data_IF_628419371063
#
_entry.id   IF_628419371063
#
_cell.length_a   1.000
_cell.length_b   1.000
_cell.length_c   1.000
_cell.angle_alpha   90.00
_cell.angle_beta   90.00
_cell.angle_gamma   90.00
#
_symmetry.space_group_name_H-M   'P 1'
#
loop_
_entity.id
_entity.type
_entity.pdbx_description
1 polymer ?
#
# COMPACT_ATOMS: atom_id res chain seq x y z
N UNK A 1 -2.40 22.43 9.90
CA UNK A 1 -2.54 21.09 9.75
C UNK A 1 -1.89 21.03 8.34
N UNK A 2 -1.01 20.47 7.87
CA UNK A 2 -0.57 20.46 6.55
C UNK A 2 -0.23 19.02 6.26
N UNK A 3 -0.87 18.70 4.84
CA UNK A 3 -0.84 17.26 4.63
C UNK A 3 0.87 17.13 4.15
N UNK A 4 1.95 16.05 3.90
CA UNK A 4 3.42 15.73 4.03
C UNK A 4 2.99 14.29 2.65
N UNK A 5 4.15 14.33 1.68
CA UNK A 5 4.26 13.44 0.89
C UNK A 5 5.40 13.29 0.36
N UNK A 6 5.84 12.41 0.77
CA UNK A 6 7.39 11.55 0.80
C UNK A 6 7.51 10.48 -0.33
N UNK A 7 8.17 10.79 -1.65
CA UNK A 7 8.37 9.67 -2.57
C UNK A 7 9.48 9.08 -2.82
N UNK A 8 9.93 7.83 -2.49
CA UNK A 8 10.61 6.79 -2.67
C UNK A 8 10.57 5.93 -4.36
N UNK A 9 11.45 6.23 -5.24
CA UNK A 9 11.90 6.35 -6.52
C UNK A 9 12.43 4.65 -6.41
N UNK A 10 12.10 3.74 -7.38
CA UNK A 10 12.98 2.35 -7.60
C UNK A 10 13.37 2.89 -8.94
N UNK A 11 15.06 3.00 -8.98
CA UNK A 11 15.29 2.63 -10.58
C UNK A 11 14.97 1.41 -11.05
N UNK A 12 14.83 0.47 -10.45
CA UNK A 12 14.95 -0.87 -10.86
C UNK A 12 13.46 -1.23 -11.70
N UNK A 13 12.40 -1.10 -10.72
CA UNK A 13 11.27 -1.73 -11.37
C UNK A 13 10.48 0.07 -12.30
N UNK A 14 11.22 1.12 -11.78
CA UNK A 14 10.59 2.31 -12.02
C UNK A 14 9.19 2.84 -10.99
N UNK A 15 9.12 1.89 -9.97
CA UNK A 15 7.99 2.08 -9.18
C UNK A 15 8.19 3.41 -8.63
N UNK A 16 7.08 4.06 -7.64
CA UNK A 16 7.16 4.84 -6.81
C UNK A 16 6.43 4.53 -5.45
N UNK A 17 7.05 4.15 -4.21
CA UNK A 17 6.37 4.00 -2.72
C UNK A 17 6.68 5.75 -2.24
N UNK A 18 5.37 5.70 -1.38
CA UNK A 18 4.93 6.86 -1.19
C UNK A 18 5.20 6.79 1.21
N UNK A 19 5.42 7.79 1.37
CA UNK A 19 4.56 7.91 2.69
C UNK A 19 3.80 9.44 2.83
N UNK A 20 2.78 9.15 3.69
CA UNK A 20 1.66 10.33 3.38
C UNK A 20 1.44 10.40 5.41
N UNK A 21 1.86 11.64 5.45
CA UNK A 21 1.40 11.85 7.13
C UNK A 21 1.64 13.62 7.07
N UNK A 22 1.27 13.99 8.38
CA UNK A 22 0.61 15.17 9.18
C UNK A 22 1.75 15.68 9.43
N UNK A 23 2.93 16.01 9.49
CA UNK A 23 4.06 16.33 9.49
C UNK A 23 4.61 14.95 11.28
N UNK A 24 5.54 15.67 11.82
CA UNK A 24 6.49 14.75 12.87
C UNK A 24 6.08 14.18 13.93
N UNK A 25 6.24 13.24 14.13
CA UNK A 25 5.21 12.34 15.38
C UNK A 25 4.48 11.98 14.98
N UNK A 26 3.60 11.99 13.92
CA UNK A 26 2.23 12.21 13.52
C UNK A 26 2.53 10.26 12.92
N UNK A 27 0.79 10.36 12.79
CA UNK A 27 0.24 8.71 12.08
C UNK A 27 0.77 8.71 10.83
N UNK A 28 1.38 8.03 10.08
CA UNK A 28 1.47 7.79 8.37
C UNK A 28 1.31 6.57 8.11
N UNK A 29 1.06 6.44 6.71
CA UNK A 29 0.62 5.80 5.94
C UNK A 29 1.59 5.32 4.57
N UNK A 30 2.20 3.90 4.57
CA UNK A 30 3.24 3.97 3.28
C UNK A 30 2.15 3.39 2.29
N UNK A 31 2.17 3.60 0.94
CA UNK A 31 1.55 3.17 -0.03
C UNK A 31 2.82 2.25 -1.32
N UNK A 32 2.32 1.75 -1.42
CA UNK A 32 2.96 0.61 -3.01
C UNK A 32 4.43 0.21 -2.42
N UNK A 33 4.86 -0.27 -1.06
CA UNK A 33 6.35 -0.43 -0.51
C UNK A 33 6.88 -1.42 -1.27
N UNK A 34 7.87 -1.12 -2.03
CA UNK A 34 8.76 -2.18 -2.68
C UNK A 34 9.59 -3.13 -1.86
N UNK A 35 9.99 -4.15 -2.10
CA UNK A 35 11.15 -5.66 -1.94
C UNK A 35 11.83 -5.36 -3.09
N UNK A 36 13.11 -5.02 -3.01
CA UNK A 36 14.06 -5.57 -4.12
C UNK A 36 14.15 -6.78 -4.72
N UNK A 37 14.02 -7.28 -5.94
CA UNK A 37 14.32 -8.98 -6.53
C UNK A 37 14.96 -8.81 -7.77
N UNK A 38 16.19 -9.38 -7.96
CA UNK A 38 16.77 -9.75 -8.85
C UNK A 38 16.31 -11.03 -9.99
N UNK A 39 15.70 -10.89 -11.06
CA UNK A 39 14.78 -11.98 -11.13
C UNK A 39 15.76 -13.15 -11.63
N UNK A 40 17.18 -12.27 -11.87
CA UNK A 40 17.96 -13.53 -12.77
C UNK A 40 18.92 -14.40 -11.55
N UNK A 41 19.01 -14.17 -10.49
CA UNK A 41 19.66 -14.81 -9.36
C UNK A 41 18.09 -14.92 -8.22
N UNK A 42 17.38 -14.92 -8.37
CA UNK A 42 16.28 -15.23 -7.34
C UNK A 42 16.32 -14.81 -6.18
N UNK A 43 16.62 -13.20 -5.78
CA UNK A 43 17.54 -12.82 -4.69
C UNK A 43 16.61 -11.90 -4.35
N UNK A 44 15.77 -11.77 -2.79
CA UNK A 44 15.71 -10.37 -2.59
C UNK A 44 16.97 -9.50 -1.67
N UNK A 45 16.04 -8.24 -1.99
CA UNK A 45 16.69 -7.49 -0.93
C UNK A 45 15.60 -6.60 -0.57
N UNK A 46 16.30 -5.45 0.92
CA UNK A 46 15.30 -4.78 1.65
C UNK A 46 16.18 -3.49 1.33
N UNK A 47 16.46 -2.95 1.06
CA UNK A 47 17.21 -1.72 0.38
C UNK A 47 16.25 -0.59 -0.32
N UNK A 48 15.54 -0.56 -0.82
CA UNK A 48 13.99 -0.09 -0.86
C UNK A 48 13.58 0.76 -0.05
N UNK A 49 12.87 -0.98 0.81
CA UNK A 49 12.19 -0.55 2.02
C UNK A 49 13.17 -0.38 3.68
N UNK A 50 14.45 0.10 3.65
CA UNK A 50 15.13 0.04 4.75
C UNK A 50 15.04 2.01 4.37
N UNK A 51 15.07 2.60 3.18
CA UNK A 51 15.13 4.18 3.60
C UNK A 51 13.47 4.47 3.70
N UNK A 52 12.69 3.66 3.59
CA UNK A 52 11.46 4.00 3.99
C UNK A 52 11.08 4.28 5.42
N UNK A 53 12.06 2.62 6.45
CA UNK A 53 11.83 2.73 7.31
C UNK A 53 13.10 3.69 8.20
N UNK A 54 13.92 3.99 7.76
CA UNK A 54 14.87 5.21 8.12
C UNK A 54 14.16 6.57 8.29
N UNK A 55 13.58 6.70 7.03
CA UNK A 55 12.89 8.27 6.70
C UNK A 55 11.23 8.21 7.99
N UNK A 56 10.56 7.28 8.18
CA UNK A 56 9.60 6.95 8.99
C UNK A 56 10.18 7.05 10.62
N UNK A 57 11.93 6.41 11.10
CA UNK A 57 12.15 6.34 12.23
C UNK A 57 12.53 7.96 12.33
N UNK A 58 13.00 8.40 11.10
CA UNK A 58 13.90 10.00 11.23
C UNK A 58 13.29 10.86 12.18
N UNK A 59 11.59 11.05 11.40
CA UNK A 59 10.72 12.17 11.59
C UNK A 59 9.69 11.49 12.51
N UNK A 60 9.91 10.46 13.52
CA UNK A 60 8.71 9.86 14.55
C UNK A 60 7.44 9.11 14.21
N UNK A 61 7.41 9.19 12.92
CA UNK A 61 6.24 8.41 12.55
C UNK A 61 5.47 7.03 12.55
N UNK A 62 4.46 6.93 13.49
CA UNK A 62 3.29 5.84 13.15
C UNK A 62 3.35 5.07 12.07
N UNK A 63 3.05 4.12 11.55
CA UNK A 63 2.80 3.73 10.88
C UNK A 63 1.65 3.24 11.08
N UNK A 64 0.26 3.42 10.75
CA UNK A 64 -1.04 2.88 10.81
C UNK A 64 -1.71 2.24 9.52
N UNK A 65 -0.69 2.58 7.95
CA UNK A 65 -1.39 1.84 7.22
C UNK A 65 -0.01 1.43 5.98
N UNK A 66 -0.36 0.18 5.68
CA UNK A 66 0.54 -0.50 4.47
C UNK A 66 -0.33 -0.90 3.47
N UNK A 67 -0.67 0.35 2.44
CA UNK A 67 -1.88 0.28 1.47
C UNK A 67 -0.91 -0.30 0.39
N UNK A 68 -1.76 -0.90 -0.45
CA UNK A 68 -1.88 -1.53 -2.09
C UNK A 68 -2.68 -0.87 -2.65
N UNK A 69 -2.27 -0.41 -3.70
CA UNK A 69 -3.38 0.11 -4.54
C UNK A 69 -4.03 -0.96 -5.36
N UNK A 70 -2.86 -1.67 -5.73
CA UNK A 70 -3.67 -3.23 -6.51
C UNK A 70 -2.70 -4.26 -6.33
N UNK A 71 -2.77 -5.29 -6.66
CA UNK A 71 -1.62 -6.51 -7.16
C UNK A 71 -1.21 -6.16 -8.29
N UNK A 72 0.56 -5.76 -7.71
CA UNK A 72 1.24 -5.12 -8.59
C UNK A 72 1.84 -6.52 -9.29
N UNK A 73 2.39 -6.09 -10.63
CA UNK A 73 2.70 -6.80 -11.91
C UNK A 73 4.24 -6.49 -12.33
N UNK A 74 4.72 -5.71 -11.80
CA UNK A 74 5.97 -5.42 -12.10
C UNK A 74 7.12 -4.95 -10.87
N UNK A 75 6.83 -5.07 -9.99
CA UNK A 75 7.38 -5.34 -8.10
C UNK A 75 7.06 -6.11 -7.45
N UNK A 76 7.64 -6.89 -6.43
CA UNK A 76 7.34 -6.97 -5.01
C UNK A 76 7.33 -6.86 -4.06
N UNK A 77 5.64 -6.61 -3.36
CA UNK A 77 5.41 -5.63 -1.74
C UNK A 77 6.12 -6.30 -1.18
N UNK A 78 6.70 -4.74 -0.02
CA UNK A 78 7.65 -4.99 0.73
C UNK A 78 6.55 -4.75 1.75
N UNK A 79 5.11 -4.60 2.36
CA UNK A 79 4.39 -4.63 2.96
C UNK A 79 4.68 -5.55 3.91
N UNK A 80 5.00 -6.89 4.38
CA UNK A 80 4.93 -8.16 5.32
C UNK A 80 6.28 -7.44 5.88
N UNK A 81 7.16 -6.97 5.29
CA UNK A 81 8.64 -6.70 5.83
C UNK A 81 8.37 -5.49 6.99
N UNK A 82 7.60 -4.41 6.31
CA UNK A 82 7.15 -3.47 6.92
C UNK A 82 6.31 -3.53 7.96
N UNK A 83 5.85 -4.72 8.10
CA UNK A 83 4.66 -4.95 9.19
C UNK A 83 5.41 -5.06 10.04
N UNK A 84 6.16 -5.96 10.00
CA UNK A 84 7.09 -6.61 11.52
C UNK A 84 8.09 -5.63 11.43
N UNK A 85 8.75 -4.73 10.93
CA UNK A 85 9.63 -3.57 11.25
C UNK A 85 9.27 -2.37 11.72
N UNK A 86 7.74 -2.01 11.73
CA UNK A 86 7.18 -0.72 12.45
C UNK A 86 6.01 -0.71 12.63
N UNK A 87 5.44 -2.10 12.04
CA UNK A 87 4.17 -2.19 12.85
C UNK A 87 2.98 -1.86 11.47
N UNK A 88 1.55 -1.56 12.00
CA UNK A 88 0.62 -1.32 11.07
C UNK A 88 -0.10 -1.72 10.45
N UNK A 89 -0.98 -1.97 9.55
CA UNK A 89 -2.06 -2.90 9.07
C UNK A 89 -2.14 -2.68 7.53
N UNK A 90 -1.60 -4.23 6.97
CA UNK A 90 -1.72 -4.20 5.30
C UNK A 90 -3.18 -4.58 4.43
N UNK A 91 -3.38 -3.60 3.69
CA UNK A 91 -4.96 -3.14 3.70
C UNK A 91 -4.68 -3.09 1.72
N UNK A 92 -5.79 -3.92 1.17
CA UNK A 92 -5.75 -3.64 -0.36
C UNK A 92 -7.43 -3.31 -0.56
N UNK A 93 -7.82 -3.41 -2.31
CA UNK A 93 -8.83 -3.90 -3.28
C UNK A 93 -9.88 -5.34 -2.50
N UNK A 94 -10.53 -5.17 -1.78
CA UNK A 94 -11.61 -6.25 -1.48
C UNK A 94 -11.82 -7.15 -2.98
N UNK A 95 -11.88 -6.10 -4.08
CA UNK A 95 -11.25 -7.17 -5.29
C UNK A 95 -10.38 -7.96 -5.94
N UNK A 96 -9.16 -7.85 -4.70
CA UNK A 96 -7.94 -8.58 -4.58
C UNK A 96 -8.08 -10.50 -4.96
N UNK A 97 -9.57 -10.87 -4.23
CA UNK A 97 -10.30 -11.68 -4.48
C UNK A 97 -10.27 -12.62 -5.64
N UNK A 98 -10.57 -11.71 -6.59
CA UNK A 98 -10.69 -11.66 -7.83
C UNK A 98 -9.12 -12.38 -8.62
N UNK A 99 -8.43 -11.60 -8.07
CA UNK A 99 -7.29 -11.74 -8.64
C UNK A 99 -6.44 -13.01 -8.04
N UNK A 100 -6.68 -13.29 -6.72
CA UNK A 100 -6.55 -14.66 -5.84
C UNK A 100 -6.67 -15.49 -7.07
N UNK A 101 -8.08 -15.79 -7.03
CA UNK A 101 -8.79 -17.04 -7.88
C UNK A 101 -8.20 -17.01 -8.97
N UNK A 102 -7.86 -15.89 -9.77
CA UNK A 102 -7.40 -16.64 -11.06
C UNK A 102 -5.58 -16.50 -11.06
N UNK A 103 -5.32 -16.01 -10.26
CA UNK A 103 -3.80 -16.63 -10.04
C UNK A 103 -3.73 -17.81 -9.42
N UNK A 104 -4.55 -18.46 -8.43
CA UNK A 104 -4.62 -19.62 -8.16
C UNK A 104 -4.09 -20.79 -9.02
N UNK A 105 -5.36 -20.59 -9.94
CA UNK A 105 -5.31 -21.62 -10.91
C UNK A 105 -4.16 -21.43 -12.21
N UNK A 106 -3.56 -20.03 -12.33
CA UNK A 106 -2.49 -20.08 -13.21
C UNK A 106 -0.90 -20.99 -12.70
N UNK A 107 -0.61 -20.61 -11.63
CA UNK A 107 0.38 -21.17 -10.78
C UNK A 107 0.06 -22.49 -9.76
N UNK A 108 -1.40 -22.76 -10.11
CA UNK A 108 -1.19 -24.50 -9.37
C UNK A 108 -1.19 -24.49 -8.14
N UNK A 109 -1.57 -23.18 -7.21
CA UNK A 109 -1.34 -23.42 -5.92
C UNK A 109 -2.49 -24.36 -4.63
N UNK A 110 -3.18 -25.11 -5.56
CA UNK A 110 -4.12 -26.22 -4.90
C UNK A 110 -5.01 -25.55 -3.88
N UNK A 111 -4.89 -26.03 -2.76
CA UNK A 111 -5.61 -25.39 -1.63
C UNK A 111 -4.77 -24.22 -0.51
N UNK A 112 -3.02 -24.26 -0.74
CA UNK A 112 -2.41 -23.44 -0.21
C UNK A 112 -2.39 -22.48 -0.60
N UNK A 113 -3.39 -21.61 -1.42
CA UNK A 113 -3.31 -20.23 -1.29
C UNK A 113 -5.36 -20.11 -1.22
N UNK A 114 -5.60 -19.69 -0.03
CA UNK A 114 -6.80 -18.89 0.29
C UNK A 114 -6.95 -17.93 -1.14
N UNK A 115 -8.34 -17.77 -1.22
CA UNK A 115 -8.29 -16.08 -2.24
C UNK A 115 -9.50 -15.44 -2.24
N UNK A 116 -10.03 -15.67 -0.47
CA UNK A 116 -10.45 -14.76 0.07
C UNK A 116 -10.28 -13.44 1.08
N UNK A 117 -8.78 -13.23 0.53
CA UNK A 117 -7.87 -11.99 0.81
C UNK A 117 -7.50 -11.96 2.69
N UNK A 118 -7.61 -13.23 3.09
CA UNK A 118 -7.54 -12.81 4.68
C UNK A 118 -5.66 -13.23 5.04
N UNK A 119 -5.45 -12.66 3.97
CA UNK A 119 -3.71 -12.83 3.92
C UNK A 119 -3.64 -11.30 4.47
N UNK A 120 -4.44 -10.00 3.90
CA UNK A 120 -4.66 -8.71 4.16
C UNK A 120 -5.08 -8.15 5.58
N UNK A 121 -5.22 -7.61 6.40
CA UNK A 121 -5.47 -7.01 7.57
C UNK A 121 -6.82 -5.99 7.11
N UNK A 122 -6.56 -5.66 5.89
CA UNK A 122 -7.96 -5.01 5.72
C UNK A 122 -8.29 -4.97 4.47
N UNK A 123 -9.90 -4.71 3.99
CA UNK A 123 -10.43 -5.09 2.70
C UNK A 123 -10.98 -4.06 2.27
N UNK A 124 -10.42 -2.86 1.74
CA UNK A 124 -11.44 -1.77 1.36
C UNK A 124 -12.82 -1.74 0.14
N UNK A 125 -13.86 -1.65 1.19
CA UNK A 125 -14.95 -1.36 -0.39
C UNK A 125 -14.90 -0.10 -0.59
N UNK A 126 -15.48 -0.19 -1.68
CA UNK A 126 -15.30 1.35 -3.19
C UNK A 126 -16.10 2.12 -2.17
N UNK A 127 -15.52 3.39 -2.06
CA UNK A 127 -15.50 4.47 -1.37
C UNK A 127 -16.00 4.93 0.32
N UNK A 128 -15.05 3.31 0.99
CA UNK A 128 -14.81 3.53 2.32
C UNK A 128 -14.43 4.52 2.42
N UNK A 129 -14.13 5.28 3.74
CA UNK A 129 -14.09 6.17 4.45
C UNK A 129 -13.07 5.37 5.76
N UNK A 130 -11.63 5.52 5.71
CA UNK A 130 -10.49 5.61 6.79
C UNK A 130 -9.55 7.01 7.22
N UNK A 131 -9.18 6.91 8.42
CA UNK A 131 -8.18 7.75 8.94
C UNK A 131 -6.66 7.31 9.05
N UNK A 132 -5.72 8.57 8.47
CA UNK A 132 -4.54 8.41 8.96
C UNK A 132 -4.20 9.57 9.92
N UNK A 133 -4.12 8.74 11.46
CA UNK A 133 -4.20 9.57 12.55
C UNK A 133 -5.27 11.05 12.44
N UNK A 134 -4.89 11.90 12.12
CA UNK A 134 -5.83 12.83 11.71
C UNK A 134 -6.02 13.33 10.48
N UNK A 135 -5.55 12.66 9.40
CA UNK A 135 -6.19 12.86 8.27
C UNK A 135 -6.96 11.78 7.72
N UNK A 136 -7.69 12.26 6.72
CA UNK A 136 -9.45 11.34 6.43
C UNK A 136 -8.56 11.34 5.22
N UNK A 137 -9.24 9.75 4.42
CA UNK A 137 -8.77 9.41 3.50
C UNK A 137 -10.37 8.38 2.96
N UNK A 138 -10.29 8.85 1.49
CA UNK A 138 -10.85 7.89 0.98
C UNK A 138 -10.61 6.50 -0.13
N UNK A 139 -11.30 5.77 -0.41
CA UNK A 139 -10.66 4.28 -1.19
C UNK A 139 -11.79 5.06 -2.65
N UNK A 140 -11.38 5.39 -3.57
CA UNK A 140 -11.84 5.66 -4.75
C UNK A 140 -11.24 4.77 -5.73
N UNK A 141 -12.94 4.23 -6.64
CA UNK A 141 -12.76 3.47 -7.23
C UNK A 141 -12.38 3.96 -8.53
N UNK A 142 -10.89 3.42 -9.33
CA UNK A 142 -10.63 3.82 -10.34
C UNK A 142 -11.61 3.12 -11.48
N UNK A 143 -12.29 4.19 -12.80
CA UNK A 143 -13.06 3.68 -13.47
C UNK A 143 -12.52 3.74 -14.70
N UNK A 144 -11.44 2.66 -14.92
CA UNK A 144 -10.63 2.29 -16.13
C UNK A 144 -11.19 1.32 -17.26
N UNK A 145 -11.57 1.26 -18.24
CA UNK A 145 -13.03 0.59 -19.58
C UNK A 145 -12.55 -0.64 -19.32
N UNK A 146 -13.77 -0.86 -19.15
CA UNK A 146 -14.02 -2.69 -18.87
C UNK A 146 -13.47 -4.02 -19.58
N UNK A 147 -12.23 -3.68 -20.08
CA UNK A 147 -11.80 -4.87 -20.58
C UNK A 147 -10.28 -5.25 -19.82
N UNK A 148 -9.78 -4.78 -18.93
CA UNK A 148 -8.31 -5.12 -18.25
C UNK A 148 -8.64 -5.16 -17.01
N UNK A 149 -10.13 -5.31 -16.43
CA UNK A 149 -10.55 -4.68 -14.72
C UNK A 149 -9.24 -6.04 -13.89
N UNK A 150 -8.58 -7.03 -14.25
CA UNK A 150 -7.97 -7.38 -13.09
C UNK A 150 -6.25 -6.92 -12.56
N UNK A 151 -6.10 -6.06 -13.45
CA UNK A 151 -4.54 -5.75 -13.36
C UNK A 151 -4.45 -4.08 -13.10
N UNK A 152 -5.43 -3.37 -13.44
CA UNK A 152 -4.99 -1.19 -13.50
C UNK A 152 -5.78 -1.30 -12.31
N UNK A 153 -5.37 -0.42 -11.64
CA UNK A 153 -5.63 0.03 -10.61
C UNK A 153 -6.46 0.62 -9.77
N UNK A 154 -7.29 0.53 -8.16
CA UNK A 154 -7.67 1.47 -8.05
C UNK A 154 -6.84 2.96 -7.16
N UNK A 155 -7.49 4.17 -7.30
CA UNK A 155 -6.47 5.26 -6.92
C UNK A 155 -6.90 5.55 -5.51
N UNK A 156 -6.20 6.18 -4.12
CA UNK A 156 -6.54 6.18 -3.02
C UNK A 156 -6.67 8.00 -2.99
N UNK A 157 -8.02 8.49 -2.44
CA UNK A 157 -7.64 10.19 -2.84
C UNK A 157 -7.96 10.04 -1.00
N UNK A 158 -6.46 11.16 -0.57
CA UNK A 158 -6.17 11.15 0.56
C UNK A 158 -6.67 12.92 0.89
N UNK A 159 -7.14 13.32 1.32
CA UNK A 159 -7.87 14.88 2.01
C UNK A 159 -7.41 15.25 3.68
N UNK A 160 -6.78 16.52 3.69
CA UNK A 160 -6.99 16.79 5.24
C UNK A 160 -8.08 17.43 5.13
N UNK A 161 -8.79 17.13 6.46
CA UNK A 161 -10.30 17.80 6.58
C UNK A 161 -9.84 17.95 8.15
N UNK A 162 -9.13 19.21 7.99
CA UNK A 162 -9.05 20.43 9.22
C UNK A 162 -10.37 20.66 9.78
N UNK A 163 -11.04 20.81 10.71
CA UNK A 163 -12.31 21.16 11.59
C UNK A 163 -11.70 22.51 11.51
N UNK A 164 -11.84 23.65 10.83
CA UNK A 164 -11.68 24.90 11.06
C UNK A 164 -12.83 25.37 12.04
N UNK A 165 -12.76 25.49 13.17
CA UNK A 165 -13.76 26.05 13.89
C UNK A 165 -13.30 27.30 14.17
N UNK A 166 -14.47 28.29 14.12
CA UNK A 166 -14.40 29.78 13.96
C UNK A 166 -13.72 30.27 13.15
N UNK A 167 -14.93 31.36 12.33
CA UNK A 167 -16.23 32.03 12.36
C UNK A 167 -16.82 32.29 11.18
#
# INVERSE_FOLDING_TARGET
>A
MTLHIEAFYDVTTGTFAYVVHAGDGSACAVIDPVLDYDPKSGRTSTACAERVVAFVREHGLRVVWLLETHAHADHLSAAPYLKETLGGLIAIGASIRIVQGVFKAIFNFGEDLPTDGRQFDHLFCAGERFSIGELSAKRCMCRTSARRAAIFPAAMRIRCTSPCASC
#
